data_IF_100017462055
#
_entry.id   IF_100017462055
#
_cell.length_a   1.000
_cell.length_b   1.000
_cell.length_c   1.000
_cell.angle_alpha   90.00
_cell.angle_beta   90.00
_cell.angle_gamma   90.00
#
_symmetry.space_group_name_H-M   'P 1'
#
loop_
_entity.id
_entity.type
_entity.pdbx_description
1 polymer ?
#
# COMPACT_ATOMS: atom_id res chain seq x y z
N UNK A 1 2.38 10.36 -1.87
CA UNK A 1 1.45 9.33 -2.28
C UNK A 1 0.45 9.64 -1.32
N UNK A 2 -1.25 9.42 -1.79
CA UNK A 2 -2.51 9.55 -0.96
C UNK A 2 -3.78 8.76 -1.61
N UNK A 3 -4.40 8.24 -0.85
CA UNK A 3 -5.47 7.28 -1.14
C UNK A 3 -6.78 7.91 -0.66
N UNK A 4 -7.68 8.34 -2.25
CA UNK A 4 -8.61 9.24 -2.15
C UNK A 4 -9.70 8.13 -2.42
N UNK A 5 -10.39 7.79 -0.99
CA UNK A 5 -12.19 7.37 -1.27
C UNK A 5 -13.58 7.87 -1.41
N UNK A 6 -14.14 7.05 -2.59
CA UNK A 6 -15.15 7.88 -3.80
C UNK A 6 -16.09 7.43 -3.34
N UNK A 7 -16.33 6.33 -2.18
CA UNK A 7 -17.59 5.16 -1.75
C UNK A 7 -18.14 5.81 -0.46
N UNK A 8 -19.31 5.02 -0.13
CA UNK A 8 -20.40 5.54 0.56
C UNK A 8 -19.96 4.71 2.09
N UNK A 9 -19.12 3.72 1.92
CA UNK A 9 -19.00 2.41 3.36
C UNK A 9 -17.79 3.13 3.79
N UNK A 10 -18.51 3.15 5.48
CA UNK A 10 -18.03 3.96 6.70
C UNK A 10 -16.22 3.09 6.70
N UNK A 11 -16.65 1.63 7.01
CA UNK A 11 -15.53 0.79 7.21
C UNK A 11 -14.03 1.36 6.52
N UNK A 12 -15.03 1.18 4.88
CA UNK A 12 -13.63 1.25 3.91
C UNK A 12 -13.14 3.13 4.08
N UNK A 13 -13.76 4.06 4.16
CA UNK A 13 -13.71 5.38 4.72
C UNK A 13 -12.32 5.33 5.54
N UNK A 14 -12.83 4.62 6.83
CA UNK A 14 -12.06 4.81 7.89
C UNK A 14 -10.86 3.94 7.99
N UNK A 15 -10.83 2.80 7.02
CA UNK A 15 -9.34 2.09 6.97
C UNK A 15 -8.55 3.26 5.87
N UNK A 16 -9.33 3.42 4.73
CA UNK A 16 -8.31 4.38 3.65
C UNK A 16 -7.88 5.82 4.93
N UNK A 17 -8.38 6.69 5.21
CA UNK A 17 -8.20 7.43 6.54
C UNK A 17 -6.72 6.89 7.25
N UNK A 18 -6.97 5.86 7.57
CA UNK A 18 -5.96 5.73 8.66
C UNK A 18 -4.72 5.10 7.89
N UNK A 19 -4.90 4.59 6.44
CA UNK A 19 -3.63 4.26 5.90
C UNK A 19 -2.98 5.59 5.18
N UNK A 20 -3.94 6.55 5.20
CA UNK A 20 -3.30 8.10 4.74
C UNK A 20 -2.41 8.92 5.92
N UNK A 21 -2.93 8.48 7.03
CA UNK A 21 -2.35 9.20 8.15
C UNK A 21 -0.97 8.01 8.08
N UNK A 22 -1.07 6.68 8.42
CA UNK A 22 0.21 5.74 8.01
C UNK A 22 1.16 6.23 6.78
N UNK A 23 0.86 6.25 5.78
CA UNK A 23 1.50 7.00 4.56
C UNK A 23 2.38 8.84 4.68
N UNK A 24 2.29 9.22 5.40
CA UNK A 24 1.76 10.58 5.83
C UNK A 24 2.57 10.67 7.47
N UNK A 25 3.03 9.69 8.45
CA UNK A 25 3.92 9.34 9.80
C UNK A 25 4.98 9.34 9.45
N UNK A 26 6.27 10.17 9.90
CA UNK A 26 7.10 9.98 9.65
C UNK A 26 8.10 8.92 10.09
N UNK A 27 7.52 8.18 11.31
CA UNK A 27 8.08 6.77 11.97
C UNK A 27 7.54 5.67 10.94
N UNK A 28 6.75 5.90 10.14
CA UNK A 28 6.42 4.80 8.80
C UNK A 28 7.67 4.98 8.00
N UNK A 29 8.55 6.46 7.75
CA UNK A 29 9.17 6.21 6.52
C UNK A 29 10.48 6.00 7.12
N UNK A 30 10.83 5.86 8.45
CA UNK A 30 11.85 5.38 9.44
C UNK A 30 11.79 4.02 9.18
N UNK A 31 10.61 3.50 9.48
CA UNK A 31 10.33 1.75 9.70
C UNK A 31 10.76 0.91 8.18
N UNK A 32 9.87 1.51 7.27
CA UNK A 32 10.21 1.66 6.20
C UNK A 32 11.94 1.93 5.47
N UNK A 33 12.54 2.82 5.62
CA UNK A 33 14.07 2.95 5.52
C UNK A 33 14.55 1.69 6.01
N UNK A 34 14.98 1.60 7.35
CA UNK A 34 15.00 0.77 8.31
C UNK A 34 14.97 -1.11 7.52
N UNK A 35 13.51 -1.32 6.84
CA UNK A 35 13.42 -2.43 6.13
C UNK A 35 14.30 -2.42 4.54
N UNK A 36 13.72 -1.30 4.03
CA UNK A 36 14.49 -1.46 2.63
C UNK A 36 15.99 -1.41 2.80
N UNK A 37 16.43 -0.68 3.80
CA UNK A 37 18.19 -1.08 3.51
C UNK A 37 18.56 -2.38 4.14
N UNK A 38 17.79 -3.67 4.68
CA UNK A 38 18.36 -4.72 4.96
C UNK A 38 18.30 -5.58 3.31
N UNK A 39 17.26 -5.23 2.37
CA UNK A 39 17.37 -5.52 1.76
C UNK A 39 18.23 -4.72 0.09
N UNK A 40 18.37 -3.81 -0.23
CA UNK A 40 19.14 -2.94 -1.13
C UNK A 40 19.65 -2.02 -0.28
N UNK A 41 20.69 -0.71 -1.72
CA UNK A 41 21.91 -0.16 -1.09
C UNK A 41 21.44 1.17 -0.69
N UNK A 42 21.47 1.78 -0.15
CA UNK A 42 21.53 3.78 0.18
C UNK A 42 20.94 4.41 -0.44
N UNK A 43 21.51 4.19 -1.97
CA UNK A 43 21.21 5.06 -3.31
C UNK A 43 19.48 4.88 -3.63
N UNK A 44 19.81 3.20 -3.84
CA UNK A 44 18.96 2.95 -4.03
C UNK A 44 17.34 3.38 -3.27
N UNK A 45 17.16 3.03 -1.93
CA UNK A 45 15.82 3.38 -0.51
C UNK A 45 16.45 4.62 -0.53
N UNK A 46 17.23 5.78 -1.11
CA UNK A 46 16.95 7.33 -0.80
C UNK A 46 15.78 7.57 -2.10
N UNK A 47 16.64 7.43 -3.16
CA UNK A 47 15.79 7.24 -4.48
C UNK A 47 14.37 7.04 -4.21
N UNK A 48 13.45 5.82 -3.51
CA UNK A 48 12.39 5.25 -3.44
C UNK A 48 11.94 6.02 -2.68
N UNK A 49 12.43 6.65 -1.23
CA UNK A 49 10.94 7.26 -0.52
C UNK A 49 11.61 8.49 -0.49
N UNK A 50 12.69 9.54 -1.41
CA UNK A 50 12.01 10.38 -2.28
C UNK A 50 10.54 10.38 -2.89
N UNK A 51 11.00 9.64 -4.11
CA UNK A 51 9.87 9.71 -5.09
C UNK A 51 8.37 9.24 -4.42
N UNK A 52 8.41 8.49 -3.02
CA UNK A 52 7.39 8.14 -2.87
C UNK A 52 6.92 9.14 -1.75
N UNK A 53 7.87 10.22 -1.36
CA UNK A 53 7.60 11.64 -0.23
C UNK A 53 7.07 12.50 -1.28
N UNK A 54 7.94 12.93 -2.26
CA UNK A 54 7.49 14.13 -3.31
C UNK A 54 6.45 13.46 -4.35
N UNK A 55 6.16 12.50 -3.90
CA UNK A 55 4.79 12.19 -5.40
C UNK A 55 2.97 12.52 -4.62
N UNK A 56 2.69 13.60 -5.83
CA UNK A 56 1.29 14.17 -5.89
C UNK A 56 0.67 12.78 -6.64
N UNK A 57 1.05 11.38 -6.19
CA UNK A 57 0.57 10.37 -6.97
C UNK A 57 -0.78 9.97 -5.64
N UNK A 58 -1.93 9.89 -6.62
CA UNK A 58 -2.88 9.85 -6.12
C UNK A 58 -4.17 8.56 -6.35
N UNK A 59 -4.56 7.72 -5.71
CA UNK A 59 -4.99 6.23 -6.34
C UNK A 59 -6.32 6.30 -5.36
N UNK A 60 -7.20 6.03 -6.20
CA UNK A 60 -8.73 5.53 -5.91
C UNK A 60 -8.83 4.52 -5.57
N UNK A 61 -9.69 4.61 -4.58
CA UNK A 61 -10.19 3.44 -3.71
C UNK A 61 -11.87 3.48 -3.64
N UNK A 62 -12.42 2.54 -4.37
CA UNK A 62 -13.96 2.73 -4.40
C UNK A 62 -14.15 1.14 -3.60
N UNK A 63 -15.60 1.30 -3.35
CA UNK A 63 -16.20 0.14 -2.77
C UNK A 63 -17.47 -0.28 -3.35
N UNK A 64 -17.30 -1.73 -3.51
CA UNK A 64 -19.15 -2.40 -3.97
C UNK A 64 -19.39 -3.31 -3.50
N UNK A 65 -20.56 -3.67 -3.42
CA UNK A 65 -20.99 -4.83 -1.95
C UNK A 65 -21.47 -5.88 -3.28
N UNK A 66 -20.63 -6.86 -3.55
CA UNK A 66 -20.82 -7.80 -4.32
C UNK A 66 -20.40 -9.60 -3.26
N UNK A 67 -21.58 -10.37 -2.63
CA UNK A 67 -21.68 -10.83 -1.95
C UNK A 67 -21.24 -12.56 -2.73
N UNK A 68 -20.99 -12.84 -3.91
CA UNK A 68 -21.11 -14.02 -4.53
C UNK A 68 -19.45 -13.71 -4.64
N UNK A 69 -19.03 -12.59 -5.05
CA UNK A 69 -17.56 -12.39 -5.39
C UNK A 69 -16.68 -12.84 -4.57
N UNK A 70 -15.47 -13.42 -4.47
CA UNK A 70 -14.24 -14.06 -3.62
C UNK A 70 -13.22 -13.15 -3.69
N UNK A 71 -13.09 -12.08 -4.44
CA UNK A 71 -12.32 -11.29 -4.53
C UNK A 71 -12.62 -9.92 -3.11
N UNK A 72 -11.79 -9.32 -2.72
CA UNK A 72 -11.90 -8.84 -0.91
C UNK A 72 -11.19 -7.30 -1.28
N UNK A 73 -9.73 -7.61 -1.53
CA UNK A 73 -8.95 -6.27 -2.00
C UNK A 73 -8.41 -6.64 -3.07
N UNK A 74 -8.43 -5.40 -4.25
CA UNK A 74 -8.17 -6.00 -5.68
C UNK A 74 -7.60 -4.82 -6.27
N UNK A 75 -6.87 -4.44 -7.29
CA UNK A 75 -6.43 -3.75 -8.11
C UNK A 75 -7.31 -3.72 -9.24
N UNK A 76 -7.35 -2.93 -9.56
CA UNK A 76 -8.49 -2.58 -10.86
C UNK A 76 -7.93 -1.27 -11.95
N UNK A 77 -8.55 -0.90 -12.94
CA UNK A 77 -8.40 0.06 -14.05
C UNK A 77 -8.30 1.47 -13.18
N UNK A 78 -9.02 1.58 -12.43
CA UNK A 78 -9.40 2.82 -11.97
C UNK A 78 -8.52 2.99 -10.54
N UNK A 79 -7.78 1.96 -9.72
CA UNK A 79 -7.44 2.02 -8.69
C UNK A 79 -7.60 0.68 -7.78
N UNK A 80 -8.00 0.88 -6.58
CA UNK A 80 -7.93 -0.36 -5.48
C UNK A 80 -9.57 -0.75 -5.58
N UNK A 81 -10.39 -1.94 -5.62
CA UNK A 81 -11.64 -1.89 -5.68
C UNK A 81 -11.77 -2.76 -4.12
N UNK A 82 -12.70 -2.38 -3.60
CA UNK A 82 -12.96 -3.09 -2.13
C UNK A 82 -13.92 -4.16 -1.97
N UNK A 83 -14.26 -5.23 -1.98
CA UNK A 83 -15.62 -6.00 -1.56
C UNK A 83 -15.77 -5.76 -0.38
N UNK A 84 -17.23 -4.85 -0.27
CA UNK A 84 -17.76 -4.28 1.28
C UNK A 84 -18.23 -5.51 1.70
N UNK A 85 -18.83 -6.69 1.03
CA UNK A 85 -19.54 -7.68 1.29
C UNK A 85 -18.85 -9.07 2.27
N UNK A 86 -17.47 -8.55 1.92
CA UNK A 86 -16.27 -9.66 2.51
C UNK A 86 -15.13 -8.97 3.44
N UNK A 87 -15.83 -7.92 4.74
CA UNK A 87 -15.22 -7.06 5.65
C UNK A 87 -15.17 -7.51 7.08
N UNK A 88 -14.99 -9.09 6.89
CA UNK A 88 -15.34 -9.93 8.06
C UNK A 88 -13.91 -9.57 9.38
N UNK A 89 -12.44 -9.38 8.99
CA UNK A 89 -11.48 -9.24 9.43
C UNK A 89 -11.39 -7.81 10.06
N UNK A 90 -10.28 -7.96 10.86
CA UNK A 90 -10.19 -6.49 11.66
C UNK A 90 -9.70 -5.15 10.65
N UNK A 91 -9.58 -4.09 10.81
CA UNK A 91 -9.66 -3.16 10.08
C UNK A 91 -7.83 -3.16 9.79
N UNK A 92 -7.45 -3.54 10.89
CA UNK A 92 -5.65 -3.50 10.40
C UNK A 92 -5.19 -4.29 9.72
N UNK A 93 -5.61 -5.73 9.44
CA UNK A 93 -5.53 -6.99 8.14
C UNK A 93 -5.76 -5.84 6.63
N UNK A 94 -6.69 -5.16 6.88
CA UNK A 94 -6.98 -4.46 5.64
C UNK A 94 -6.23 -2.94 4.92
N UNK A 95 -5.87 -2.33 6.46
CA UNK A 95 -5.17 -1.53 6.12
C UNK A 95 -3.50 -2.24 5.35
N UNK A 96 -3.08 -3.14 5.97
CA UNK A 96 -1.77 -3.79 5.42
C UNK A 96 -2.08 -4.22 4.02
N UNK A 97 -2.94 -4.73 3.69
CA UNK A 97 -3.74 -4.71 2.13
C UNK A 97 -3.55 -3.43 1.33
N UNK A 98 -4.34 -2.45 2.04
CA UNK A 98 -4.34 -1.69 1.40
C UNK A 98 -2.93 -0.81 0.55
N UNK A 99 -2.37 -0.81 1.96
CA UNK A 99 -0.68 -0.60 1.77
C UNK A 99 -0.02 -1.14 1.08
N UNK A 100 -0.38 -2.35 1.06
CA UNK A 100 0.76 -3.53 -0.27
C UNK A 100 0.25 -3.10 -1.64
N UNK A 101 -1.07 -3.26 -1.99
CA UNK A 101 -1.70 -2.97 -3.06
C UNK A 101 -1.54 -1.70 -3.69
N UNK A 102 -1.59 -0.60 -2.76
CA UNK A 102 -1.08 0.90 -2.97
C UNK A 102 0.45 1.09 -3.35
N UNK A 103 1.26 0.68 -2.72
CA UNK A 103 2.68 0.38 -3.34
C UNK A 103 3.37 -0.37 -4.68
N UNK A 104 2.27 -1.61 -4.67
CA UNK A 104 1.77 -2.26 -6.14
C UNK A 104 1.77 -1.35 -7.20
N UNK A 105 0.61 -0.31 -6.72
CA UNK A 105 0.37 0.86 -8.16
C UNK A 105 1.16 1.44 -8.28
N UNK A 106 1.96 2.29 -7.21
CA UNK A 106 3.02 2.96 -7.19
C UNK A 106 3.97 2.52 -7.69
N UNK A 107 4.70 1.17 -7.78
CA UNK A 107 5.73 0.77 -8.91
C UNK A 107 5.27 0.55 -10.28
N UNK A 108 4.06 -0.44 -10.65
CA UNK A 108 3.74 -0.31 -11.94
C UNK A 108 3.73 0.81 -12.43
N UNK A 109 3.43 2.05 -11.74
CA UNK A 109 3.67 3.64 -12.08
C UNK A 109 5.06 3.82 -12.37
N UNK A 110 5.96 4.09 -11.56
CA UNK A 110 7.50 4.27 -11.88
C UNK A 110 8.25 3.42 -11.78
N UNK A 111 7.91 2.07 -12.44
CA UNK A 111 8.66 1.17 -12.66
C UNK A 111 9.64 0.68 -11.27
N UNK A 112 9.97 1.42 -10.00
CA UNK A 112 10.65 1.49 -9.08
C UNK A 112 11.25 -0.17 -8.68
N UNK A 113 10.75 -1.15 -8.69
CA UNK A 113 10.84 -2.39 -8.25
C UNK A 113 12.20 -2.95 -9.31
N UNK A 114 12.20 -2.58 -11.03
CA UNK A 114 12.95 -3.15 -11.89
C UNK A 114 14.22 -2.14 -12.27
N UNK A 115 13.52 -0.70 -12.35
CA UNK A 115 13.96 0.38 -12.54
C UNK A 115 15.11 1.06 -11.43
N UNK A 116 14.97 1.06 -9.76
CA UNK A 116 15.42 1.44 -8.99
C UNK A 116 16.06 0.16 -8.31
N UNK A 117 14.90 -0.16 -7.88
CA UNK A 117 15.55 -1.53 -7.30
C UNK A 117 15.88 -2.55 -7.30
N UNK A 118 16.31 -2.90 -8.61
CA UNK A 118 17.32 -3.53 -9.80
C UNK A 118 16.35 -5.79 -9.30
N UNK A 119 15.35 -5.15 -8.60
CA UNK A 119 14.57 -6.86 -8.46
C UNK A 119 13.76 -7.97 -10.16
N UNK A 120 15.30 -8.58 -10.26
CA UNK A 120 15.14 -9.14 -11.13
C UNK A 120 13.95 -10.60 -10.75
N UNK A 121 13.47 -10.96 -9.91
CA UNK A 121 13.18 -11.94 -9.44
C UNK A 121 11.51 -11.41 -8.62
N UNK A 122 10.82 -12.35 -8.92
CA UNK A 122 9.15 -12.14 -9.12
C UNK A 122 8.88 -12.14 -6.95
N UNK A 123 9.76 -13.45 -6.75
CA UNK A 123 9.68 -13.80 -5.05
C UNK A 123 9.80 -12.78 -4.25
N UNK A 124 11.10 -12.04 -4.61
CA UNK A 124 11.67 -10.70 -4.11
C UNK A 124 11.03 -9.79 -4.27
N UNK A 125 10.50 -9.56 -5.25
CA UNK A 125 9.44 -8.24 -5.27
C UNK A 125 8.12 -8.68 -4.81
N UNK A 126 7.81 -9.85 -4.20
CA UNK A 126 6.00 -10.36 -3.36
C UNK A 126 6.48 -10.07 -2.34
N UNK A 127 7.92 -10.11 -1.64
CA UNK A 127 8.17 -10.51 0.15
C UNK A 127 8.38 -9.21 0.47
N UNK A 128 9.41 -7.99 -0.80
CA UNK A 128 9.01 -7.02 -0.45
C UNK A 128 8.08 -6.00 0.19
N UNK A 129 7.18 -6.73 -1.29
CA UNK A 129 5.32 -5.87 -1.27
C UNK A 129 4.77 -6.20 0.48
N UNK A 130 4.87 -7.37 0.44
CA UNK A 130 4.51 -7.79 1.73
C UNK A 130 5.03 -7.30 3.17
N UNK A 131 6.21 -7.63 2.88
CA UNK A 131 7.02 -6.85 4.41
C UNK A 131 6.25 -5.37 4.26
N UNK A 132 6.47 -4.50 3.25
CA UNK A 132 5.52 -3.34 3.40
C UNK A 132 4.24 -2.99 4.16
N UNK A 133 3.58 -3.91 3.60
CA UNK A 133 2.17 -3.85 4.05
C UNK A 133 1.51 -4.57 5.23
N UNK A 134 2.93 -5.73 6.11
CA UNK A 134 3.29 -5.77 7.63
C UNK A 134 3.83 -4.32 7.98
N UNK A 135 4.58 -3.68 7.58
CA UNK A 135 4.86 -2.16 8.71
C UNK A 135 4.12 -2.15 8.60
N UNK A 136 3.25 -1.62 7.50
CA UNK A 136 1.82 -0.48 7.33
C UNK A 136 1.12 -1.33 8.66
N UNK A 137 1.11 -2.54 8.73
CA UNK A 137 -0.19 -2.81 9.88
C UNK A 137 0.48 -2.43 10.94
N UNK A 138 1.52 -2.51 11.00
CA UNK A 138 2.01 -2.97 12.72
C UNK A 138 2.13 -1.31 13.44
N UNK A 139 2.78 -0.39 12.26
CA UNK A 139 2.64 1.06 12.71
C UNK A 139 1.06 1.86 12.55
N UNK A 140 0.48 1.21 12.53
CA UNK A 140 -0.76 1.54 13.23
C UNK A 140 -1.04 1.42 14.32
N UNK A 141 -0.48 0.32 15.30
CA UNK A 141 -0.89 0.60 16.42
C UNK A 141 -0.19 1.26 17.78
N UNK A 142 1.13 2.13 17.43
CA UNK A 142 1.59 2.55 17.73
C UNK A 142 0.95 4.06 17.98
#
# INVERSE_FOLDING_TARGET
MKLTYTGAHLKVYNMVSRSNQIINSSHFYDDLKSFLDQHYNENVVAEFLKRLKDSDFEIKVSSNWKPFSKRFIYIDKNGIGVNSARLHRPSKFYIGLFLEKAFLIFDQRYDISNKTLMITDLEEKEDVLQGIGYLAATAGDR
#
